data_IF_736206957576
#
_entry.id   IF_736206957576
#
_cell.length_a   1.000
_cell.length_b   1.000
_cell.length_c   1.000
_cell.angle_alpha   90.00
_cell.angle_beta   90.00
_cell.angle_gamma   90.00
#
_symmetry.space_group_name_H-M   'P 1'
#
loop_
_entity.id
_entity.type
_entity.pdbx_description
1 polymer ?
#
# COMPACT_ATOMS: atom_id res chain seq x y z
N UNK A 1 10.46 7.85 -5.97
CA UNK A 1 9.35 8.86 -6.22
C UNK A 1 9.90 9.99 -6.13
N UNK A 2 9.70 10.46 -7.54
CA UNK A 2 10.01 12.28 -7.85
C UNK A 2 8.41 13.07 -6.85
N UNK A 3 8.05 13.25 -5.77
CA UNK A 3 7.52 14.09 -5.11
C UNK A 3 7.38 15.44 -5.41
N UNK A 4 8.37 16.13 -6.34
CA UNK A 4 8.25 17.70 -6.58
C UNK A 4 8.10 17.38 -8.39
N UNK A 5 7.98 16.14 -9.14
CA UNK A 5 7.89 15.68 -10.74
C UNK A 5 9.44 16.69 -11.17
N UNK A 6 10.41 16.66 -10.75
CA UNK A 6 11.67 17.51 -11.48
C UNK A 6 12.44 16.37 -11.97
N UNK A 7 12.22 15.24 -11.54
CA UNK A 7 12.82 13.99 -12.49
C UNK A 7 12.20 13.22 -13.20
N UNK A 8 13.18 12.16 -13.83
CA UNK A 8 12.12 11.23 -14.64
C UNK A 8 12.80 9.75 -14.40
N UNK A 9 12.13 8.91 -13.83
CA UNK A 9 12.20 7.81 -13.47
C UNK A 9 11.76 6.83 -14.58
N UNK A 10 11.00 6.98 -15.53
CA UNK A 10 10.40 6.70 -16.17
C UNK A 10 10.81 5.25 -17.13
N UNK A 11 12.36 5.36 -17.66
CA UNK A 11 12.46 3.92 -18.69
C UNK A 11 13.02 2.96 -17.05
N UNK A 12 13.01 3.06 -15.90
CA UNK A 12 13.42 2.47 -15.17
C UNK A 12 11.98 1.48 -14.40
N UNK A 13 11.16 2.35 -14.28
CA UNK A 13 9.30 1.61 -14.15
C UNK A 13 8.94 1.23 -15.39
N UNK A 14 9.12 1.55 -16.13
CA UNK A 14 8.43 0.35 -17.50
C UNK A 14 9.17 -0.78 -17.16
N UNK A 15 10.76 -1.21 -17.08
CA UNK A 15 11.43 -2.23 -17.09
C UNK A 15 10.62 -3.24 -15.48
N UNK A 16 10.49 -1.95 -14.84
CA UNK A 16 9.79 -2.82 -13.14
C UNK A 16 8.65 -3.08 -13.74
N UNK A 17 7.77 -2.89 -14.86
CA UNK A 17 6.42 -3.44 -14.70
C UNK A 17 6.68 -4.52 -16.07
N UNK A 18 7.78 -4.38 -16.45
CA UNK A 18 8.15 -6.06 -17.40
C UNK A 18 8.13 -7.40 -16.33
N UNK A 19 8.54 -6.86 -14.87
CA UNK A 19 9.57 -8.18 -13.99
C UNK A 19 8.10 -8.68 -12.64
N UNK A 20 7.40 -7.07 -12.65
CA UNK A 20 6.23 -7.62 -11.06
C UNK A 20 5.06 -6.55 -11.55
N UNK A 21 4.07 -7.54 -11.16
CA UNK A 21 2.70 -6.36 -11.05
C UNK A 21 3.09 -5.25 -10.06
N UNK A 22 3.15 -3.76 -10.23
CA UNK A 22 3.71 -2.39 -9.84
C UNK A 22 1.96 -1.69 -9.76
N UNK A 23 2.22 -0.85 -8.39
CA UNK A 23 1.27 0.25 -8.35
C UNK A 23 2.63 1.80 -9.07
N UNK A 24 1.88 2.89 -9.34
CA UNK A 24 2.62 3.68 -10.40
C UNK A 24 2.06 4.85 -9.75
N UNK A 25 2.82 5.84 -9.11
CA UNK A 25 3.06 6.95 -8.26
C UNK A 25 3.74 8.22 -8.54
N UNK A 26 3.48 9.30 -8.27
CA UNK A 26 4.50 10.38 -8.72
C UNK A 26 4.01 11.06 -9.46
N UNK A 27 3.86 12.37 -9.91
CA UNK A 27 3.73 13.12 -11.14
C UNK A 27 2.44 12.99 -11.82
N UNK A 28 1.51 12.07 -12.00
CA UNK A 28 0.55 12.03 -12.71
C UNK A 28 -0.72 13.04 -12.50
N UNK A 29 -0.84 13.75 -13.37
CA UNK A 29 -1.82 15.31 -13.30
C UNK A 29 -2.63 15.18 -14.39
N UNK A 30 -2.34 14.12 -15.13
CA UNK A 30 -3.57 14.37 -16.42
C UNK A 30 -3.78 13.19 -16.65
N UNK A 31 -4.75 13.18 -17.84
CA UNK A 31 -5.76 11.74 -18.43
C UNK A 31 -4.65 10.86 -19.31
N UNK A 32 -3.61 12.09 -19.95
CA UNK A 32 -2.69 11.27 -21.03
C UNK A 32 -1.23 10.63 -19.98
N UNK A 33 -0.91 11.12 -18.99
CA UNK A 33 -0.19 10.79 -17.95
C UNK A 33 -0.39 9.35 -17.46
N UNK A 34 -2.09 9.17 -17.05
CA UNK A 34 -2.38 8.29 -16.19
C UNK A 34 -2.79 7.61 -17.05
N UNK A 35 -3.30 7.14 -18.36
CA UNK A 35 -3.55 6.24 -18.95
C UNK A 35 -2.13 5.94 -19.98
N UNK A 36 -1.23 6.42 -19.85
CA UNK A 36 -0.14 6.29 -20.37
C UNK A 36 0.79 4.98 -19.64
N UNK A 37 0.44 4.99 -18.18
CA UNK A 37 1.08 4.36 -16.95
C UNK A 37 -0.09 2.96 -16.83
N UNK A 38 -1.10 3.20 -17.12
CA UNK A 38 -2.26 2.00 -17.31
C UNK A 38 -1.75 1.16 -18.24
N UNK A 39 -2.37 1.96 -19.78
CA UNK A 39 -0.88 1.15 -20.67
C UNK A 39 -0.25 0.25 -20.87
N UNK A 40 1.11 0.98 -20.12
CA UNK A 40 2.35 0.16 -20.32
C UNK A 40 2.14 -1.01 -18.91
N UNK A 41 1.02 -1.00 -18.30
CA UNK A 41 0.69 -2.44 -17.90
C UNK A 41 0.99 -2.10 -16.21
N UNK A 42 0.54 -0.84 -15.61
CA UNK A 42 0.80 -0.81 -14.28
C UNK A 42 -0.57 -1.15 -13.83
N UNK A 43 -0.51 -1.67 -12.75
CA UNK A 43 -1.88 -2.66 -11.60
C UNK A 43 -2.75 -1.56 -11.67
N UNK A 44 -1.92 -0.90 -10.45
CA UNK A 44 -3.21 0.73 -10.51
C UNK A 44 -1.94 2.07 -10.64
N UNK A 45 -2.67 3.14 -10.49
CA UNK A 45 -2.26 4.26 -10.18
C UNK A 45 -2.38 5.29 -9.18
N UNK A 46 -1.57 5.73 -8.64
CA UNK A 46 -1.64 6.40 -7.58
C UNK A 46 -1.79 7.96 -8.13
N UNK A 47 -3.17 8.82 -7.40
CA UNK A 47 -3.57 10.02 -7.97
C UNK A 47 -3.31 10.51 -6.48
N UNK A 48 -2.54 11.97 -6.39
CA UNK A 48 -2.31 12.84 -4.97
C UNK A 48 -3.50 13.72 -5.46
N UNK A 49 -3.06 15.05 -5.38
CA UNK A 49 -3.44 16.43 -5.65
C UNK A 49 -4.30 16.26 -7.07
N UNK A 50 -4.18 15.78 -8.27
CA UNK A 50 -4.71 15.26 -9.47
C UNK A 50 -6.04 14.68 -9.14
N UNK A 51 -6.37 13.77 -7.70
CA UNK A 51 -7.62 13.08 -7.80
C UNK A 51 -8.91 14.20 -7.42
N UNK A 52 -9.62 14.56 -8.64
CA UNK A 52 -10.45 15.37 -8.65
C UNK A 52 -11.43 14.41 -9.73
N UNK A 53 -12.96 14.77 -9.25
CA UNK A 53 -13.81 13.93 -10.31
C UNK A 53 -13.86 14.14 -11.61
N UNK A 54 -13.19 15.11 -12.17
CA UNK A 54 -13.07 15.40 -13.52
C UNK A 54 -11.89 14.78 -14.23
N UNK A 55 -11.18 13.99 -13.25
CA UNK A 55 -9.97 13.19 -14.03
C UNK A 55 -10.58 12.04 -13.84
N UNK A 56 -10.88 11.84 -12.55
CA UNK A 56 -11.44 10.07 -12.10
C UNK A 56 -12.40 9.58 -13.02
N UNK A 57 -13.53 10.24 -13.09
CA UNK A 57 -14.57 9.92 -13.81
C UNK A 57 -13.98 9.15 -15.23
N UNK A 58 -13.01 9.53 -15.83
CA UNK A 58 -12.12 9.59 -17.58
C UNK A 58 -11.10 7.97 -17.09
N UNK A 59 -11.20 7.40 -16.27
CA UNK A 59 -10.44 6.41 -16.08
C UNK A 59 -10.83 5.20 -15.13
N UNK A 60 -10.59 4.28 -15.37
CA UNK A 60 -11.02 2.97 -14.86
C UNK A 60 -11.21 2.98 -13.55
N UNK A 61 -12.11 3.00 -12.23
CA UNK A 61 -12.32 3.13 -11.13
C UNK A 61 -11.01 2.05 -10.42
N UNK A 62 -11.25 0.61 -10.65
CA UNK A 62 -10.79 -0.33 -9.74
C UNK A 62 -9.36 -0.43 -10.07
N UNK A 63 -8.79 0.20 -11.03
CA UNK A 63 -7.22 1.21 -10.95
C UNK A 63 -6.46 2.17 -10.31
N UNK A 64 -7.50 3.03 -9.83
CA UNK A 64 -7.07 4.38 -9.30
C UNK A 64 -7.21 4.14 -7.69
N UNK A 65 -6.20 4.68 -7.29
CA UNK A 65 -5.99 4.69 -6.03
C UNK A 65 -5.80 6.62 -5.85
N UNK A 66 -6.42 6.63 -4.35
CA UNK A 66 -6.45 8.24 -4.29
C UNK A 66 -5.47 8.16 -3.46
N UNK A 67 -4.12 8.99 -3.09
CA UNK A 67 -3.36 9.40 -1.94
C UNK A 67 -3.43 10.48 -1.72
N UNK A 68 -4.04 10.56 -0.08
CA UNK A 68 -3.68 11.31 0.94
C UNK A 68 -2.82 11.31 1.94
N UNK A 69 -2.05 12.32 2.20
CA UNK A 69 -1.09 12.78 2.47
C UNK A 69 -1.90 13.40 3.90
N UNK A 70 -1.58 13.08 5.34
CA UNK A 70 -2.01 13.85 6.42
C UNK A 70 -0.82 14.22 7.60
N UNK A 71 -1.44 14.94 8.34
CA UNK A 71 -0.84 15.96 9.53
C UNK A 71 -1.54 16.74 10.25
N UNK A 72 -1.85 15.53 11.35
CA UNK A 72 -2.86 15.79 12.46
C UNK A 72 -4.27 15.82 12.07
N UNK A 73 -4.88 14.93 11.33
CA UNK A 73 -5.85 14.46 10.52
C UNK A 73 -6.05 15.09 9.71
N UNK A 74 -5.61 16.39 9.07
CA UNK A 74 -5.83 17.58 7.85
C UNK A 74 -5.58 16.37 6.59
N UNK A 75 -5.75 16.75 5.42
CA UNK A 75 -5.19 16.70 3.81
C UNK A 75 -3.66 17.59 3.85
N UNK A 76 -2.98 17.49 3.30
CA UNK A 76 -2.01 17.84 3.01
C UNK A 76 -1.18 18.30 1.89
N UNK A 77 -0.98 19.14 1.07
CA UNK A 77 -0.46 19.02 -0.33
C UNK A 77 0.97 19.97 -0.83
N UNK A 78 1.26 19.60 -1.99
CA UNK A 78 2.59 20.14 -1.67
C UNK A 78 3.82 20.05 -1.20
N UNK A 79 3.79 18.67 -1.46
CA UNK A 79 5.19 18.13 -0.51
C UNK A 79 4.93 18.53 0.94
N UNK A 80 3.34 18.56 1.12
CA UNK A 80 3.46 18.28 2.73
C UNK A 80 3.79 19.99 3.48
N UNK A 81 3.58 20.49 2.65
CA UNK A 81 3.96 22.77 3.02
C UNK A 81 2.66 23.25 3.55
N UNK A 82 1.17 22.48 3.00
CA UNK A 82 -0.13 23.65 2.55
C UNK A 82 -1.05 22.15 3.59
N UNK A 83 -1.55 22.71 4.33
CA UNK A 83 -2.89 22.30 5.03
C UNK A 83 -4.08 22.57 3.53
N UNK A 84 -5.27 21.38 3.91
CA UNK A 84 -6.13 22.28 2.68
C UNK A 84 -7.24 22.41 3.37
N UNK A 85 -7.45 22.66 4.94
CA UNK A 85 -8.59 22.41 5.61
C UNK A 85 -9.90 21.84 5.40
N UNK A 86 -9.25 20.15 5.04
CA UNK A 86 -10.05 18.81 4.62
C UNK A 86 -9.36 17.77 5.20
N UNK A 87 -10.33 17.28 5.96
CA UNK A 87 -10.30 15.86 6.71
C UNK A 87 -10.00 15.23 5.90
N UNK A 88 -9.04 14.17 6.02
CA UNK A 88 -8.87 12.94 6.02
C UNK A 88 -10.23 11.99 5.24
N UNK A 89 -10.71 12.11 6.24
CA UNK A 89 -12.11 10.68 6.12
C UNK A 89 -13.48 12.26 5.40
N UNK A 90 -13.48 13.61 5.15
CA UNK A 90 -14.25 14.07 4.17
C UNK A 90 -14.01 13.94 2.68
N UNK A 91 -12.56 14.24 2.64
CA UNK A 91 -12.04 13.56 1.30
C UNK A 91 -12.10 12.00 0.61
N UNK A 92 -11.75 11.45 1.96
CA UNK A 92 -12.38 10.05 1.49
C UNK A 92 -13.84 9.69 1.25
N UNK A 93 -14.94 10.24 1.51
CA UNK A 93 -16.22 10.51 1.36
C UNK A 93 -16.54 11.16 -0.18
N UNK A 94 -15.36 12.21 -0.32
CA UNK A 94 -15.85 12.49 -1.37
C UNK A 94 -15.27 11.58 -2.93
N UNK A 95 -14.61 10.86 -2.86
CA UNK A 95 -13.60 10.08 -3.78
C UNK A 95 -13.88 8.71 -4.04
N UNK A 96 -14.80 8.33 -3.01
CA UNK A 96 -14.70 6.71 -2.69
C UNK A 96 -16.06 6.00 -4.05
N UNK A 97 -16.40 7.13 -4.58
CA UNK A 97 -17.29 6.57 -5.32
C UNK A 97 -16.35 6.78 -6.70
N UNK A 98 -15.26 6.86 -7.27
CA UNK A 98 -14.54 6.86 -7.86
C UNK A 98 -13.29 6.90 -8.03
N UNK A 99 -13.05 6.13 -7.02
CA UNK A 99 -11.60 5.44 -6.80
C UNK A 99 -11.67 3.49 -6.35
N UNK A 100 -10.69 3.21 -6.44
CA UNK A 100 -11.14 1.83 -6.06
C UNK A 100 -9.94 1.25 -4.81
N UNK A 101 -9.18 2.38 -4.49
CA UNK A 101 -8.84 2.29 -3.20
C UNK A 101 -8.18 3.19 -2.85
N UNK A 102 -7.81 3.72 -1.66
CA UNK A 102 -6.83 5.17 -0.82
C UNK A 102 -5.64 4.76 -0.30
N UNK A 103 -4.54 5.30 -0.33
CA UNK A 103 -3.63 5.24 0.34
C UNK A 103 -2.87 6.29 1.10
N UNK A 104 -3.15 6.48 2.54
CA UNK A 104 -3.32 7.17 3.57
C UNK A 104 -1.83 7.13 3.83
N UNK A 105 -1.44 8.35 3.81
CA UNK A 105 0.38 8.54 4.61
C UNK A 105 -0.39 9.91 6.01
N UNK A 106 0.53 8.99 7.07
CA UNK A 106 0.05 9.75 8.05
C UNK A 106 2.19 10.48 7.99
N UNK A 107 2.51 11.78 8.29
CA UNK A 107 3.38 12.33 7.44
C UNK A 107 3.97 12.66 8.53
N UNK A 108 3.29 13.27 9.93
CA UNK A 108 4.20 13.38 10.93
C UNK A 108 4.89 11.81 11.80
N UNK A 109 4.43 10.73 11.64
CA UNK A 109 5.15 9.57 11.77
C UNK A 109 5.69 9.04 10.47
N UNK A 110 5.99 9.58 10.07
CA UNK A 110 6.82 9.41 8.73
C UNK A 110 8.23 9.16 9.49
N UNK A 111 9.11 8.18 9.14
CA UNK A 111 10.42 7.88 9.99
C UNK A 111 10.24 7.96 10.87
N UNK A 112 9.41 7.99 12.23
CA UNK A 112 9.37 7.62 13.12
C UNK A 112 8.92 6.51 13.83
N UNK A 113 9.36 6.03 15.13
CA UNK A 113 9.07 5.05 15.65
C UNK A 113 7.76 4.97 16.67
N UNK A 114 6.58 5.56 16.11
CA UNK A 114 5.27 6.50 16.84
C UNK A 114 4.26 5.60 17.10
N UNK A 115 3.89 4.52 16.46
CA UNK A 115 2.83 3.32 16.96
C UNK A 115 1.94 4.04 15.97
N UNK A 116 0.88 2.98 15.67
CA UNK A 116 -0.51 2.93 14.46
C UNK A 116 -1.27 3.08 15.61
N UNK A 117 -2.43 4.16 15.37
CA UNK A 117 -3.56 4.50 16.27
C UNK A 117 -4.69 3.63 15.63
N UNK A 118 -4.94 1.92 16.23
CA UNK A 118 -6.34 1.70 15.91
C UNK A 118 -7.56 2.60 15.45
N UNK A 119 -8.23 2.99 16.41
CA UNK A 119 -9.22 3.49 16.60
C UNK A 119 -9.19 4.94 14.89
N UNK A 120 -7.93 5.37 14.46
CA UNK A 120 -7.98 5.42 13.29
C UNK A 120 -8.05 4.73 11.82
N UNK A 121 -7.09 4.29 12.14
CA UNK A 121 -7.36 2.87 11.05
C UNK A 121 -8.58 2.44 11.13
N UNK A 122 -9.59 2.07 11.76
CA UNK A 122 -10.57 1.66 12.01
C UNK A 122 -11.28 2.39 11.27
N UNK A 123 -11.64 3.85 11.68
CA UNK A 123 -12.29 4.97 10.57
C UNK A 123 -12.16 5.44 9.73
N UNK A 124 -10.73 4.87 8.89
CA UNK A 124 -10.44 4.87 7.85
C UNK A 124 -11.19 3.88 6.58
N UNK A 125 -11.17 2.90 7.36
CA UNK A 125 -11.36 1.65 6.76
C UNK A 125 -13.34 1.74 6.46
N UNK A 126 -13.99 2.49 7.69
CA UNK A 126 -15.51 2.53 7.45
C UNK A 126 -15.79 3.41 6.12
N UNK A 127 -14.82 4.61 6.21
CA UNK A 127 -14.55 5.83 5.29
C UNK A 127 -14.72 5.08 3.79
N UNK A 128 -13.59 4.06 3.49
CA UNK A 128 -13.61 3.73 2.31
C UNK A 128 -14.11 3.25 1.56
N UNK A 129 -15.38 2.30 2.73
CA UNK A 129 -16.51 1.21 2.27
C UNK A 129 -15.85 -0.22 1.71
N UNK A 130 -15.95 0.35 0.66
CA UNK A 130 -16.23 -0.98 -0.90
C UNK A 130 -14.31 -1.01 -1.59
N UNK A 131 -13.36 0.34 -1.10
CA UNK A 131 -12.43 0.76 -1.90
C UNK A 131 -11.30 0.42 -0.71
N UNK A 132 -10.43 -0.48 -1.74
CA UNK A 132 -9.30 -0.96 -0.58
C UNK A 132 -8.79 0.18 0.06
N UNK A 133 -8.02 0.48 1.74
CA UNK A 133 -7.26 0.84 1.93
C UNK A 133 -5.56 0.29 2.17
N UNK A 134 -4.65 1.36 1.84
CA UNK A 134 -3.67 1.22 2.56
C UNK A 134 -3.08 2.16 3.27
N UNK A 135 -2.52 1.73 4.06
CA UNK A 135 -1.83 3.09 5.29
C UNK A 135 -0.43 2.63 5.03
N UNK A 136 0.12 4.25 5.37
CA UNK A 136 1.63 4.08 5.13
C UNK A 136 2.26 5.66 6.15
N UNK A 137 3.34 5.74 6.54
CA UNK A 137 4.28 6.79 7.64
C UNK A 137 3.70 5.56 9.23
N UNK A 138 4.86 5.24 9.95
CA UNK A 138 5.09 5.27 10.89
C UNK A 138 5.10 3.52 11.06
N UNK A 139 4.88 3.03 9.93
CA UNK A 139 5.15 1.49 10.12
C UNK A 139 6.50 1.28 9.99
N UNK A 140 7.13 0.08 11.43
CA UNK A 140 8.11 0.55 11.92
C UNK A 140 8.87 -1.62 12.19
N UNK A 141 7.99 -1.67 12.21
CA UNK A 141 7.91 -4.05 12.62
C UNK A 141 7.05 -4.17 11.52
N UNK A 142 7.68 -5.65 11.75
CA UNK A 142 6.89 -6.79 11.36
C UNK A 142 5.13 -6.81 11.81
N UNK A 143 5.30 -6.64 13.34
CA UNK A 143 3.91 -6.49 13.87
C UNK A 143 3.54 -5.20 14.01
N UNK A 144 3.31 -3.89 13.23
CA UNK A 144 2.96 -3.26 12.69
C UNK A 144 2.19 -3.80 11.48
N UNK A 145 2.87 -4.55 10.92
CA UNK A 145 2.52 -4.79 9.24
C UNK A 145 1.62 -5.45 9.67
N UNK A 146 1.09 -6.78 10.16
CA UNK A 146 0.82 -7.71 10.98
C UNK A 146 -1.00 -6.99 11.59
N UNK A 147 -0.49 -6.59 12.37
CA UNK A 147 -1.66 -5.75 12.96
C UNK A 147 -2.61 -4.83 12.09
N UNK A 148 -2.25 -4.45 11.11
CA UNK A 148 -2.45 -3.26 10.07
C UNK A 148 -3.50 -4.18 9.00
N UNK A 149 -2.70 -5.56 8.69
CA UNK A 149 -3.09 -6.52 7.84
C UNK A 149 -4.61 -7.23 8.73
N UNK A 150 -4.61 -7.13 9.76
CA UNK A 150 -5.79 -7.86 11.35
C UNK A 150 -6.51 -7.11 10.99
N UNK A 151 -6.59 -6.05 10.93
CA UNK A 151 -7.90 -4.94 10.52
C UNK A 151 -8.45 -5.46 9.06
N UNK A 152 -7.99 -5.36 8.46
CA UNK A 152 -8.37 -5.43 6.95
C UNK A 152 -7.54 -4.27 6.05
N UNK A 153 -6.42 -3.58 5.89
CA UNK A 153 -5.99 -2.75 5.55
C UNK A 153 -4.55 -3.51 5.16
N UNK A 154 -4.03 -2.56 3.78
CA UNK A 154 -2.46 -2.99 3.72
C UNK A 154 -1.80 -2.22 3.94
N UNK A 155 -0.42 -2.33 4.97
CA UNK A 155 0.50 -1.66 5.38
C UNK A 155 1.59 -1.42 3.73
N UNK A 156 2.17 -0.07 3.41
CA UNK A 156 2.71 0.29 2.46
C UNK A 156 4.33 0.33 3.78
N UNK A 157 5.14 -0.24 3.43
CA UNK A 157 7.01 -0.44 4.45
C UNK A 157 7.57 0.73 3.45
N UNK A 158 8.10 1.43 4.27
CA UNK A 158 9.30 2.63 3.32
C UNK A 158 10.62 2.15 4.39
N UNK A 159 11.07 2.80 4.69
CA UNK A 159 12.49 3.14 5.48
C UNK A 159 13.00 1.81 6.30
N UNK A 160 11.65 1.89 6.84
CA UNK A 160 12.20 -0.04 7.55
C UNK A 160 12.63 -0.66 7.11
N UNK A 161 12.07 -1.37 6.14
CA UNK A 161 12.10 -2.45 4.89
C UNK A 161 14.01 -2.12 4.37
N UNK A 162 14.50 -0.70 4.15
CA UNK A 162 15.16 0.31 3.80
C UNK A 162 16.58 -0.49 4.78
N UNK A 163 16.06 -0.08 5.88
CA UNK A 163 17.72 0.19 6.81
C UNK A 163 17.39 -1.20 7.53
N UNK A 164 16.68 -2.68 6.95
CA UNK A 164 16.91 -3.59 7.69
C UNK A 164 16.61 -4.00 9.17
N UNK A 165 15.26 -2.60 9.37
CA UNK A 165 14.56 -2.54 10.40
C UNK A 165 13.51 -4.41 10.93
N UNK A 166 13.38 -4.80 9.90
CA UNK A 166 12.81 -5.93 9.19
C UNK A 166 12.83 -6.86 7.92
N UNK A 167 12.59 -7.58 7.61
CA UNK A 167 12.98 -8.32 6.52
C UNK A 167 11.12 -8.73 5.88
N UNK A 168 11.45 -8.65 4.37
CA UNK A 168 9.88 -9.43 4.11
C UNK A 168 9.33 -10.33 4.44
N UNK A 169 10.19 -11.46 4.92
CA UNK A 169 9.48 -12.58 5.38
C UNK A 169 8.95 -12.15 6.90
N UNK A 170 9.58 -11.95 7.64
CA UNK A 170 8.97 -10.82 9.52
C UNK A 170 7.71 -10.36 8.73
N UNK A 171 7.64 -9.25 8.19
CA UNK A 171 6.15 -8.64 7.86
C UNK A 171 5.17 -9.96 7.05
N UNK A 172 5.63 -10.84 6.24
CA UNK A 172 4.42 -11.65 5.63
C UNK A 172 4.27 -12.82 6.88
N UNK A 173 4.99 -13.29 7.60
CA UNK A 173 5.00 -13.75 8.92
C UNK A 173 4.13 -13.37 9.81
N UNK A 174 4.03 -11.87 9.96
CA UNK A 174 3.17 -11.34 10.96
C UNK A 174 1.86 -11.79 10.55
N UNK A 175 1.68 -11.37 9.29
CA UNK A 175 -0.02 -11.44 8.80
C UNK A 175 -0.46 -12.92 8.62
N UNK A 176 0.28 -13.67 9.11
CA UNK A 176 -0.03 -15.33 9.04
C UNK A 176 -0.99 -15.68 10.00
N UNK A 177 -1.88 -16.28 10.63
CA UNK A 177 -1.90 -17.00 11.58
C UNK A 177 -1.37 -18.38 11.89
N UNK A 178 -1.08 -18.35 13.28
CA UNK A 178 -0.07 -19.91 13.42
C UNK A 178 -1.14 -20.61 14.35
N UNK A 179 -0.85 -22.30 14.62
CA UNK A 179 -1.45 -22.63 15.45
C UNK A 179 -0.68 -22.29 17.41
N UNK A 180 -1.94 -21.76 17.72
CA UNK A 180 -1.59 -21.10 18.70
C UNK A 180 -0.53 -22.54 20.12
N UNK A 181 -0.26 -23.60 19.87
CA UNK A 181 0.18 -24.65 20.75
C UNK A 181 1.69 -24.71 20.18
N UNK A 182 1.68 -24.85 18.93
CA UNK A 182 3.33 -25.39 18.68
C UNK A 182 3.90 -23.64 17.35
N UNK A 183 2.76 -23.02 17.02
CA UNK A 183 3.62 -21.63 16.41
C UNK A 183 3.86 -22.15 14.93
N UNK A 184 3.56 -23.42 14.35
CA UNK A 184 3.34 -23.84 13.03
C UNK A 184 2.58 -23.42 12.54
N UNK A 185 2.60 -23.16 10.62
CA UNK A 185 1.71 -22.65 9.72
C UNK A 185 1.40 -23.98 9.14
N UNK A 186 0.24 -24.50 8.40
CA UNK A 186 -0.17 -25.81 7.78
C UNK A 186 0.10 -25.05 6.45
N UNK A 187 1.12 -25.44 5.90
CA UNK A 187 1.28 -25.09 4.21
C UNK A 187 0.74 -25.92 3.39
N UNK A 188 0.32 -25.71 2.44
CA UNK A 188 -0.30 -26.91 1.55
C UNK A 188 1.03 -26.72 0.00
N UNK A 189 2.02 -27.38 0.07
CA UNK A 189 2.61 -27.82 -1.15
C UNK A 189 1.82 -27.72 -2.70
N UNK A 190 1.97 -27.00 -3.61
CA UNK A 190 1.13 -26.86 -5.09
C UNK A 190 1.98 -27.37 -6.04
N UNK A 191 2.02 -27.88 -6.82
CA UNK A 191 2.43 -27.47 -8.08
C UNK A 191 2.32 -26.61 -8.87
N UNK A 192 3.06 -26.38 -10.34
CA UNK A 192 3.33 -25.31 -10.97
C UNK A 192 1.67 -25.46 -11.60
N UNK A 193 1.11 -26.60 -11.99
CA UNK A 193 -0.90 -26.55 -12.16
C UNK A 193 -1.14 -26.25 -11.30
N UNK A 194 -0.93 -25.87 -10.23
CA UNK A 194 -2.06 -25.76 -9.37
C UNK A 194 -2.75 -27.16 -8.65
N UNK A 195 -1.91 -28.33 -8.78
CA UNK A 195 -2.10 -29.56 -7.78
C UNK A 195 -1.45 -29.63 -6.31
N UNK A 196 -2.76 -29.69 -5.74
CA UNK A 196 -2.24 -30.32 -4.19
C UNK A 196 -0.98 -31.30 -4.56
N UNK A 197 0.08 -31.29 -3.87
CA UNK A 197 1.06 -32.11 -3.62
C UNK A 197 0.93 -33.19 -2.09
N UNK A 198 0.65 -32.33 -1.43
CA UNK A 198 0.54 -32.97 -0.24
C UNK A 198 0.44 -31.45 0.88
N UNK A 199 0.54 -31.76 2.80
CA UNK A 199 0.67 -30.76 3.46
C UNK A 199 1.89 -30.93 4.78
N UNK A 200 2.39 -29.51 4.17
CA UNK A 200 3.55 -29.94 5.56
C UNK A 200 2.89 -28.63 6.57
N UNK A 201 3.83 -28.33 7.55
CA UNK A 201 4.29 -27.50 8.87
C UNK A 201 5.46 -26.94 8.57
N UNK A 202 5.02 -25.92 8.43
CA UNK A 202 6.07 -24.51 8.33
C UNK A 202 6.72 -23.78 9.24
N UNK A 203 8.17 -23.56 9.51
CA UNK A 203 8.42 -22.45 11.20
C UNK A 203 8.74 -21.48 10.04
N UNK A 204 8.94 -20.18 10.78
CA UNK A 204 9.48 -19.20 10.41
C UNK A 204 11.06 -19.25 9.07
N UNK A 205 11.89 -19.77 9.96
CA UNK A 205 12.63 -20.08 9.08
C UNK A 205 12.50 -20.70 8.03
N UNK A 206 11.59 -21.96 7.77
CA UNK A 206 11.11 -22.26 6.38
C UNK A 206 10.37 -21.61 5.55
N UNK A 207 9.91 -20.44 6.35
CA UNK A 207 9.22 -19.00 5.24
C UNK A 207 9.94 -18.67 4.61
N UNK A 208 11.64 -17.78 6.07
CA UNK A 208 12.37 -17.24 5.14
C UNK A 208 12.82 -17.54 4.32
N UNK A 209 13.44 -18.89 4.17
CA UNK A 209 14.17 -19.77 3.13
C UNK A 209 13.28 -19.68 1.79
N UNK A 210 12.21 -20.02 1.87
CA UNK A 210 10.84 -19.89 0.51
C UNK A 210 10.32 -18.43 0.10
N UNK A 211 10.96 -17.13 0.87
CA UNK A 211 10.41 -15.97 0.16
C UNK A 211 11.74 -15.50 -0.17
N UNK A 212 13.36 -15.81 0.17
CA UNK A 212 14.61 -15.55 -0.57
C UNK A 212 14.95 -16.44 -1.39
N UNK A 213 14.16 -17.56 -1.33
CA UNK A 213 14.96 -18.22 -2.84
C UNK A 213 13.63 -18.62 -3.76
N UNK A 214 12.80 -18.09 -3.53
CA UNK A 214 11.23 -17.96 -4.60
C UNK A 214 11.05 -19.15 -4.69
#
# INVERSE_FOLDING_TARGET
SDRLGTGSNREMILELLERAPCRVGGGIRDLQTARFWLDAGAQKIILGTAAEPELLNQLPKERVIAALDAVDGDVVVEGWTKKTGRTVLDRMQELKADVGGFLVTFVESEGRLGGIDEAQIKALIDAACDASLTVAGGVATAEDVGFIDALGADAQVGMALYTGSFDLADAIAACLKTDPKDGLWTTVVVYESDRALGLVYSDLDSLRVAINEG
#
